data_IF_277275682252
#
_entry.id   IF_277275682252
#
_cell.length_a   1.000
_cell.length_b   1.000
_cell.length_c   1.000
_cell.angle_alpha   90.00
_cell.angle_beta   90.00
_cell.angle_gamma   90.00
#
_symmetry.space_group_name_H-M   'P 1'
#
loop_
_entity.id
_entity.type
_entity.pdbx_description
1 polymer ?
#
# COMPACT_ATOMS: atom_id res chain seq x y z
N UNK A 1 -13.60 31.80 -12.34
CA UNK A 1 -12.52 30.49 -11.94
C UNK A 1 -12.98 29.49 -12.22
N UNK A 2 -13.13 28.77 -13.46
CA UNK A 2 -13.51 27.34 -13.75
C UNK A 2 -12.89 25.88 -12.76
N UNK A 3 -13.35 25.86 -12.50
CA UNK A 3 -13.53 24.34 -11.61
C UNK A 3 -12.76 23.14 -11.76
N UNK A 4 -12.10 22.50 -11.48
CA UNK A 4 -11.96 20.79 -12.37
C UNK A 4 -13.47 20.28 -12.44
N UNK A 5 -14.53 20.47 -11.50
CA UNK A 5 -15.25 20.01 -11.55
C UNK A 5 -16.73 20.03 -12.52
N UNK A 6 -16.48 21.65 -13.37
CA UNK A 6 -17.25 22.16 -14.08
C UNK A 6 -16.46 20.89 -15.27
N UNK A 7 -15.26 21.01 -15.55
CA UNK A 7 -14.63 19.76 -16.22
C UNK A 7 -15.45 18.35 -16.34
N UNK A 8 -14.80 17.81 -15.40
CA UNK A 8 -15.12 16.84 -14.82
C UNK A 8 -16.53 16.45 -15.67
N UNK A 9 -17.71 17.20 -15.18
CA UNK A 9 -19.02 16.94 -15.16
C UNK A 9 -19.50 17.01 -16.75
N UNK A 10 -18.83 17.46 -17.39
CA UNK A 10 -19.04 18.37 -19.16
C UNK A 10 -18.40 17.13 -19.93
N UNK A 11 -17.41 16.37 -19.67
CA UNK A 11 -16.54 15.04 -19.86
C UNK A 11 -16.54 13.27 -19.69
N UNK A 12 -17.09 13.28 -18.47
CA UNK A 12 -17.12 12.05 -17.99
C UNK A 12 -18.63 11.61 -17.55
N UNK A 13 -18.93 10.54 -18.04
CA UNK A 13 -20.48 9.77 -17.96
C UNK A 13 -19.88 8.31 -17.15
N UNK A 14 -20.39 8.15 -16.29
CA UNK A 14 -20.18 7.13 -15.22
C UNK A 14 -21.55 6.41 -15.10
N UNK A 15 -21.61 5.10 -15.20
CA UNK A 15 -23.05 4.51 -14.70
C UNK A 15 -23.72 4.51 -12.85
N UNK A 16 -22.63 5.46 -11.82
CA UNK A 16 -22.10 4.88 -10.84
C UNK A 16 -22.12 3.80 -10.23
N UNK A 17 -21.44 2.68 -11.24
CA UNK A 17 -21.38 2.09 -10.30
C UNK A 17 -19.78 1.25 -10.45
N UNK A 18 -18.86 2.21 -10.07
CA UNK A 18 -18.06 1.59 -9.53
C UNK A 18 -16.68 1.99 -10.66
N UNK A 19 -16.53 2.81 -11.42
CA UNK A 19 -15.79 2.04 -12.51
C UNK A 19 -14.76 3.92 -12.56
N UNK A 20 -13.49 3.45 -12.65
CA UNK A 20 -11.98 4.60 -13.23
C UNK A 20 -12.92 5.90 -14.06
N UNK A 21 -12.89 6.67 -13.98
CA UNK A 21 -13.22 7.77 -14.39
C UNK A 21 -11.63 8.66 -14.99
N UNK A 22 -11.34 8.81 -15.88
CA UNK A 22 -9.89 9.38 -16.30
C UNK A 22 -10.25 11.42 -16.15
N UNK A 23 -9.26 11.69 -15.54
CA UNK A 23 -9.94 13.13 -15.28
C UNK A 23 -9.31 14.02 -16.19
N UNK A 24 -9.35 14.98 -17.17
CA UNK A 24 -8.86 15.45 -17.86
C UNK A 24 -8.81 16.98 -17.84
N UNK A 25 -7.64 17.48 -17.42
CA UNK A 25 -7.87 18.66 -16.93
C UNK A 25 -7.62 19.75 -18.26
N UNK A 26 -8.09 20.82 -18.31
CA UNK A 26 -8.22 21.17 -19.47
C UNK A 26 -6.84 21.90 -19.53
N UNK A 27 -6.15 22.31 -20.44
CA UNK A 27 -4.43 22.85 -21.14
C UNK A 27 -4.72 23.71 -19.76
N UNK A 28 -3.44 24.05 -19.20
CA UNK A 28 -3.08 24.74 -18.47
C UNK A 28 -2.07 25.62 -18.90
N UNK A 29 -2.29 27.09 -19.32
CA UNK A 29 -1.18 27.74 -19.50
C UNK A 29 -0.22 27.99 -18.90
N UNK A 30 0.78 28.19 -19.37
CA UNK A 30 2.23 28.58 -18.39
C UNK A 30 2.94 29.82 -18.95
N UNK A 31 3.47 30.53 -18.53
CA UNK A 31 4.19 31.44 -19.09
C UNK A 31 5.68 30.62 -19.02
N UNK A 32 6.66 31.55 -19.79
CA UNK A 32 8.03 31.37 -19.59
C UNK A 32 8.21 31.39 -18.09
N UNK A 33 9.10 30.05 -17.38
CA UNK A 33 9.77 29.98 -16.04
C UNK A 33 8.62 30.27 -15.10
N UNK A 34 7.24 29.83 -15.58
CA UNK A 34 6.19 30.12 -14.49
C UNK A 34 5.97 28.54 -13.85
N UNK A 35 5.68 28.13 -12.87
CA UNK A 35 5.32 27.06 -12.55
C UNK A 35 3.55 26.90 -11.71
N UNK A 36 3.20 25.88 -12.03
CA UNK A 36 1.44 25.90 -11.50
C UNK A 36 1.67 24.63 -10.47
N UNK A 37 1.20 24.71 -9.66
CA UNK A 37 1.29 22.91 -8.34
C UNK A 37 -0.62 22.86 -8.88
N UNK A 38 -0.96 21.84 -8.77
CA UNK A 38 -2.40 21.47 -8.97
C UNK A 38 -2.28 20.24 -7.65
N UNK A 39 -3.15 20.44 -6.75
CA UNK A 39 -3.89 19.18 -6.02
C UNK A 39 -4.87 18.44 -6.53
N UNK A 40 -4.78 17.03 -6.14
CA UNK A 40 -6.07 16.23 -6.35
C UNK A 40 -5.69 15.33 -5.30
N UNK A 41 -7.37 15.23 -5.14
CA UNK A 41 -7.34 13.97 -3.88
C UNK A 41 -8.78 12.79 -3.87
N UNK A 42 -8.25 11.53 -3.70
CA UNK A 42 -9.16 10.85 -4.16
C UNK A 42 -9.68 9.80 -2.63
N UNK A 43 -10.99 9.99 -2.91
CA UNK A 43 -11.59 9.99 -1.35
C UNK A 43 -12.28 8.34 -1.66
N UNK A 44 -11.92 7.44 -0.52
CA UNK A 44 -12.93 6.33 -0.56
C UNK A 44 -13.08 5.56 0.66
N UNK A 45 -14.29 4.97 0.79
CA UNK A 45 -15.21 4.73 1.91
C UNK A 45 -16.08 3.48 1.92
N UNK A 46 -16.43 3.07 2.84
CA UNK A 46 -17.64 1.77 2.76
C UNK A 46 -18.37 2.45 2.01
N UNK A 47 -19.41 3.29 2.02
CA UNK A 47 -20.41 3.50 1.67
C UNK A 47 -20.57 5.13 1.01
N UNK A 48 -21.04 5.10 -0.36
CA UNK A 48 -21.39 6.66 -1.27
C UNK A 48 -21.24 7.90 -0.02
N UNK A 49 -21.85 7.71 1.11
CA UNK A 49 -22.46 8.64 2.15
C UNK A 49 -21.09 9.16 3.02
N UNK A 50 -20.29 7.95 3.07
CA UNK A 50 -19.12 8.23 3.76
C UNK A 50 -18.03 8.77 2.59
N UNK A 51 -17.80 8.57 1.58
CA UNK A 51 -17.43 9.28 0.13
C UNK A 51 -17.37 10.37 0.18
N UNK A 52 -18.78 10.36 0.58
CA UNK A 52 -18.90 12.21 0.08
C UNK A 52 -18.77 13.28 0.87
N UNK A 53 -18.80 12.50 2.24
CA UNK A 53 -18.52 13.34 3.47
C UNK A 53 -17.21 13.32 3.64
N UNK A 54 -16.04 12.46 3.31
CA UNK A 54 -14.61 12.61 3.11
C UNK A 54 -14.37 13.87 2.24
N UNK A 55 -15.26 13.85 1.05
CA UNK A 55 -15.01 14.56 -0.35
C UNK A 55 -14.66 16.24 0.58
N UNK A 56 -16.35 15.82 1.23
CA UNK A 56 -16.74 17.75 1.79
C UNK A 56 -15.32 18.02 2.13
N UNK A 57 -14.91 17.38 3.53
CA UNK A 57 -13.82 17.44 4.50
C UNK A 57 -12.59 17.98 3.80
N UNK A 58 -12.32 17.51 2.74
CA UNK A 58 -10.94 17.29 1.99
C UNK A 58 -11.04 19.09 1.31
N UNK A 59 -12.42 19.46 0.74
CA UNK A 59 -12.87 20.37 0.03
C UNK A 59 -12.46 21.65 1.29
N UNK A 60 -13.38 21.13 2.62
CA UNK A 60 -13.02 22.46 3.63
C UNK A 60 -11.28 22.66 3.51
N UNK A 61 -10.39 21.78 3.95
CA UNK A 61 -9.06 21.45 3.92
C UNK A 61 -8.26 22.17 2.35
N UNK A 62 -9.03 22.63 1.40
CA UNK A 62 -8.03 23.06 0.30
C UNK A 62 -6.78 23.64 0.51
N UNK A 63 -6.97 24.62 1.07
CA UNK A 63 -5.76 25.86 1.43
C UNK A 63 -4.86 25.26 2.39
N UNK A 64 -5.05 24.33 3.06
CA UNK A 64 -4.04 23.47 4.03
C UNK A 64 -3.30 21.89 2.75
N UNK A 65 -3.58 22.18 1.80
CA UNK A 65 -3.22 20.63 1.01
C UNK A 65 -1.87 20.74 0.78
N UNK A 66 -1.47 22.16 0.51
CA UNK A 66 0.46 22.09 0.42
C UNK A 66 1.42 21.80 1.82
N UNK A 67 0.46 22.24 2.99
CA UNK A 67 1.19 21.90 4.37
C UNK A 67 0.94 20.26 4.48
N UNK A 68 -0.06 19.47 4.01
CA UNK A 68 -0.41 18.11 4.03
C UNK A 68 0.86 17.65 2.91
N UNK A 69 0.70 17.59 2.04
CA UNK A 69 2.15 17.92 1.08
C UNK A 69 3.52 17.37 1.25
N UNK A 70 3.63 18.77 1.97
CA UNK A 70 5.07 19.51 2.55
C UNK A 70 5.13 18.18 3.94
N UNK A 71 4.28 17.69 4.83
CA UNK A 71 4.38 16.89 5.88
C UNK A 71 4.34 15.31 5.62
N UNK A 72 4.38 15.01 4.30
CA UNK A 72 3.87 14.21 3.51
C UNK A 72 5.46 13.73 2.91
N UNK A 73 5.83 14.82 2.64
CA UNK A 73 6.89 14.48 1.83
C UNK A 73 8.17 13.94 2.16
N UNK A 74 8.50 13.82 3.56
CA UNK A 74 9.33 13.31 4.58
C UNK A 74 9.50 11.72 4.52
N UNK A 75 8.18 11.37 4.24
CA UNK A 75 8.14 9.71 4.15
C UNK A 75 8.42 9.46 2.86
N UNK A 76 9.12 10.26 1.84
CA UNK A 76 8.81 9.45 0.72
C UNK A 76 10.40 9.93 0.06
N UNK A 77 11.39 10.79 1.39
CA UNK A 77 12.51 11.17 1.35
C UNK A 77 13.57 9.52 1.24
N UNK A 78 14.32 8.97 0.50
CA UNK A 78 15.06 8.39 0.25
C UNK A 78 15.94 8.29 1.99
N UNK A 79 16.37 7.02 2.17
CA UNK A 79 16.25 6.46 3.12
C UNK A 79 18.08 6.77 3.23
N UNK A 80 19.03 7.68 3.98
CA UNK A 80 20.10 7.90 4.20
C UNK A 80 21.25 6.76 3.75
N UNK A 81 21.80 7.16 2.57
CA UNK A 81 22.28 6.03 1.36
C UNK A 81 23.89 6.54 1.60
N UNK A 82 24.57 5.01 2.19
CA UNK A 82 26.10 5.35 1.84
C UNK A 82 26.29 6.06 0.66
N UNK A 83 27.80 6.89 0.62
CA UNK A 83 28.12 7.48 -0.81
C UNK A 83 28.41 6.58 -1.54
N UNK A 84 28.89 5.21 -1.69
CA UNK A 84 28.84 4.02 -2.58
C UNK A 84 27.91 3.68 -3.22
N UNK A 85 26.78 4.17 -2.57
CA UNK A 85 25.03 3.24 -3.24
C UNK A 85 24.77 5.55 -3.93
N UNK A 86 25.23 6.31 -3.84
CA UNK A 86 24.66 7.04 -4.81
C UNK A 86 24.62 7.21 -6.12
N UNK A 87 25.33 6.52 -7.04
CA UNK A 87 24.92 5.88 -8.44
C UNK A 87 23.31 5.02 -8.39
N UNK A 88 23.34 4.80 -7.56
CA UNK A 88 21.98 4.12 -7.41
C UNK A 88 20.79 4.49 -6.66
N UNK A 89 20.93 5.68 -6.45
CA UNK A 89 19.42 6.44 -5.77
C UNK A 89 18.50 6.46 -6.31
N UNK A 90 18.47 6.88 -7.77
CA UNK A 90 17.55 7.23 -9.03
C UNK A 90 16.98 5.74 -8.80
N UNK A 91 17.37 4.69 -8.73
CA UNK A 91 16.75 3.07 -8.95
C UNK A 91 16.22 3.04 -8.28
N UNK A 92 16.70 3.23 -6.90
CA UNK A 92 16.19 2.98 -5.36
C UNK A 92 14.73 3.87 -5.05
N UNK A 93 15.11 4.85 -5.32
CA UNK A 93 13.58 5.66 -5.79
C UNK A 93 12.70 5.24 -6.52
N UNK A 94 12.94 4.70 -7.86
CA UNK A 94 11.68 4.17 -9.00
C UNK A 94 11.30 2.66 -8.13
N UNK A 95 11.80 2.04 -7.45
CA UNK A 95 11.56 0.57 -7.15
C UNK A 95 10.91 1.08 -5.88
N UNK A 96 11.26 2.18 -5.08
CA UNK A 96 10.59 2.33 -3.87
C UNK A 96 9.50 3.10 -4.33
N UNK A 97 8.96 3.75 -5.16
CA UNK A 97 7.96 4.39 -5.83
C UNK A 97 6.23 3.22 -6.22
N UNK A 98 7.61 2.62 -6.86
CA UNK A 98 6.84 0.99 -7.66
C UNK A 98 6.39 0.42 -6.21
N UNK A 99 6.55 0.06 -5.03
CA UNK A 99 6.27 -0.59 -3.61
C UNK A 99 4.96 -0.27 -3.41
N UNK A 100 5.44 1.40 -3.16
CA UNK A 100 4.10 2.47 -2.51
C UNK A 100 3.06 2.58 -3.47
N UNK A 101 3.17 2.04 -4.98
CA UNK A 101 1.77 2.45 -5.70
C UNK A 101 1.24 1.32 -6.13
N UNK A 102 1.76 -0.23 -5.94
CA UNK A 102 1.06 -1.36 -6.39
C UNK A 102 0.69 -1.39 -5.14
N UNK A 103 -0.47 -0.85 -4.58
CA UNK A 103 -1.43 -1.37 -3.21
C UNK A 103 -2.96 -1.74 -3.21
N UNK A 104 -3.01 -2.75 -3.65
CA UNK A 104 -4.48 -2.98 -3.91
C UNK A 104 -5.21 -2.43 -2.27
N UNK A 105 -6.63 -2.04 -2.74
CA UNK A 105 -8.04 -1.43 -1.61
C UNK A 105 -7.41 -2.40 -0.89
N UNK A 106 -8.04 -2.08 0.66
CA UNK A 106 -8.31 -2.76 1.58
C UNK A 106 -8.99 -4.11 2.01
N UNK A 107 -8.33 -5.32 1.05
CA UNK A 107 -9.11 -6.39 0.83
C UNK A 107 -9.38 -6.95 1.82
N UNK A 108 -11.29 -7.42 2.31
CA UNK A 108 -11.82 -7.84 3.21
C UNK A 108 -11.64 -9.06 3.16
N UNK A 109 -10.32 -9.40 4.11
CA UNK A 109 -10.25 -11.35 4.32
C UNK A 109 -10.48 -11.26 5.61
N UNK A 110 -10.86 -13.03 5.60
CA UNK A 110 -11.03 -12.74 7.24
C UNK A 110 -12.02 -12.26 8.74
N UNK A 111 -12.84 -11.39 8.40
CA UNK A 111 -13.59 -10.31 9.18
C UNK A 111 -12.56 -8.88 9.15
N UNK A 112 -11.30 -8.62 8.15
CA UNK A 112 -10.84 -7.66 8.85
C UNK A 112 -10.52 -6.89 7.47
N UNK A 113 -10.36 -5.49 7.51
CA UNK A 113 -9.73 -5.09 6.17
C UNK A 113 -8.19 -4.84 6.05
N UNK A 114 -7.28 -5.74 4.97
CA UNK A 114 -5.79 -5.39 4.74
C UNK A 114 -5.54 -4.54 4.08
N UNK A 115 -4.45 -4.01 4.11
CA UNK A 115 -3.26 -3.11 3.23
C UNK A 115 -3.43 -4.16 2.58
N UNK A 116 -3.11 -4.33 0.77
CA UNK A 116 -2.21 -5.11 0.42
C UNK A 116 -1.15 -4.72 -0.50
N UNK A 117 0.08 -5.24 -0.79
CA UNK A 117 0.74 -4.66 -1.77
C UNK A 117 0.73 -5.77 -3.09
N UNK A 118 0.88 -5.92 -4.28
CA UNK A 118 0.93 -6.67 -5.07
C UNK A 118 2.36 -6.48 -6.04
N UNK A 119 2.54 -7.73 -7.12
CA UNK A 119 3.59 -7.09 -7.58
C UNK A 119 3.78 -6.15 -8.96
N UNK A 120 2.63 -5.96 -9.18
CA UNK A 120 2.37 -5.10 -10.24
C UNK A 120 0.76 -4.30 -10.65
N UNK A 121 0.21 -3.47 -11.24
CA UNK A 121 -0.60 -3.03 -11.55
C UNK A 121 -1.80 -4.29 -12.13
N UNK A 122 -1.31 -4.72 -12.76
CA UNK A 122 -2.41 -5.93 -13.34
C UNK A 122 -2.61 -7.12 -12.22
N UNK A 123 -1.71 -7.20 -10.83
CA UNK A 123 -2.10 -8.18 -10.36
C UNK A 123 -2.68 -7.60 -9.15
N UNK A 124 -4.19 -8.10 -8.85
CA UNK A 124 -5.19 -7.79 -8.32
C UNK A 124 -5.47 -8.39 -7.09
N UNK A 125 -4.65 -9.97 -7.08
CA UNK A 125 -5.06 -10.17 -6.10
C UNK A 125 -3.60 -10.60 -5.28
N UNK A 126 -4.12 -11.67 -4.26
CA UNK A 126 -3.22 -12.08 -2.77
C UNK A 126 -1.87 -12.94 -3.43
N UNK A 127 -1.04 -12.45 -4.04
CA UNK A 127 0.55 -13.30 -4.10
C UNK A 127 1.24 -13.74 -3.05
N UNK A 128 1.56 -14.98 -2.82
CA UNK A 128 1.79 -15.32 -1.23
C UNK A 128 3.14 -14.89 -0.92
N UNK A 129 3.85 -15.61 -2.14
CA UNK A 129 5.62 -15.82 -2.05
C UNK A 129 5.96 -13.96 -2.29
N UNK A 130 5.22 -13.42 -3.20
CA UNK A 130 5.56 -11.74 -3.62
C UNK A 130 5.40 -11.03 -2.80
N UNK A 131 4.29 -11.01 -1.77
CA UNK A 131 3.97 -10.61 -0.56
C UNK A 131 5.03 -10.39 0.36
N UNK A 132 5.52 -11.84 0.54
CA UNK A 132 6.95 -11.48 1.44
C UNK A 132 8.17 -10.61 0.43
N UNK A 133 8.53 -11.24 -0.73
CA UNK A 133 9.60 -9.85 -1.18
C UNK A 133 9.14 -8.65 -1.26
N UNK A 134 8.19 -8.47 -1.53
CA UNK A 134 7.42 -6.95 -1.28
C UNK A 134 7.53 -6.49 0.21
N UNK A 135 7.22 -6.95 1.24
CA UNK A 135 7.29 -6.52 2.49
C UNK A 135 8.65 -6.29 2.86
N UNK A 136 9.50 -7.08 2.11
CA UNK A 136 11.35 -7.28 2.56
C UNK A 136 11.50 -5.41 1.89
N UNK A 137 11.39 -5.29 0.31
CA UNK A 137 11.66 -3.75 0.15
C UNK A 137 10.90 -2.88 1.24
N UNK A 138 9.46 -2.68 1.23
CA UNK A 138 8.76 -2.10 2.01
C UNK A 138 9.53 -1.76 3.37
N UNK A 139 9.57 -2.80 4.22
CA UNK A 139 10.94 -3.03 5.48
C UNK A 139 11.97 -1.56 5.34
N UNK A 140 12.11 -1.99 4.69
CA UNK A 140 13.41 -0.48 3.88
C UNK A 140 13.23 0.84 4.72
N UNK A 141 11.86 1.20 4.46
CA UNK A 141 11.60 2.40 4.86
C UNK A 141 10.60 2.57 5.98
N UNK A 142 9.46 1.80 5.61
CA UNK A 142 8.15 1.26 6.98
C UNK A 142 8.11 -0.13 7.00
N UNK A 143 8.50 0.00 8.37
CA UNK A 143 8.45 -1.43 9.38
C UNK A 143 7.43 -1.63 9.05
N UNK A 144 6.29 -0.81 9.70
CA UNK A 144 4.30 -1.13 9.42
C UNK A 144 4.01 -1.82 8.32
N UNK A 145 4.47 -0.99 7.17
CA UNK A 145 3.68 -1.87 5.60
C UNK A 145 4.88 -2.85 5.33
N UNK A 146 5.81 -3.16 5.51
CA UNK A 146 6.20 -4.59 5.54
C UNK A 146 5.84 -5.49 6.77
N UNK A 147 5.03 -5.62 7.70
CA UNK A 147 4.21 -5.92 8.88
C UNK A 147 2.48 -6.16 7.93
N UNK A 148 2.69 -5.47 7.27
CA UNK A 148 1.03 -5.35 7.01
C UNK A 148 1.23 -6.76 5.69
N UNK A 149 1.76 -6.70 4.93
CA UNK A 149 2.32 -7.98 3.68
C UNK A 149 2.97 -9.12 4.67
N UNK A 150 3.09 -9.39 6.21
CA UNK A 150 3.49 -10.05 6.71
C UNK A 150 2.12 -10.81 6.93
N UNK A 151 1.38 -9.92 7.81
CA UNK A 151 0.04 -9.96 8.35
C UNK A 151 -1.17 -10.58 7.32
N UNK A 152 -0.58 -9.99 6.42
CA UNK A 152 -1.88 -10.77 5.49
C UNK A 152 -1.99 -12.03 5.38
N UNK A 153 -1.45 -13.44 5.62
CA UNK A 153 -0.65 -14.70 5.60
C UNK A 153 -0.90 -15.12 6.70
N UNK A 154 -0.89 -14.80 8.14
CA UNK A 154 -0.90 -15.27 9.45
C UNK A 154 -2.24 -15.03 9.60
N UNK A 155 -2.27 -16.43 10.14
CA UNK A 155 -3.62 -17.11 11.07
C UNK A 155 -3.84 -16.78 12.39
N UNK A 156 -4.45 -16.25 13.03
CA UNK A 156 -4.62 -16.32 14.45
C UNK A 156 -4.62 -17.68 15.12
N UNK A 157 -3.66 -17.47 16.12
CA UNK A 157 -3.55 -19.16 16.77
C UNK A 157 -4.29 -20.06 16.94
N UNK A 158 -4.44 -20.98 17.02
CA UNK A 158 -5.35 -22.09 16.92
C UNK A 158 -6.29 -21.61 16.09
N UNK A 159 -6.66 -21.05 14.88
CA UNK A 159 -7.04 -21.23 13.89
C UNK A 159 -7.66 -22.09 12.72
N UNK A 160 -7.94 -22.71 12.36
CA UNK A 160 -8.78 -24.02 12.15
C UNK A 160 -7.68 -24.53 10.52
N UNK A 161 -7.70 -23.42 9.81
CA UNK A 161 -6.37 -22.95 8.77
C UNK A 161 -5.20 -22.10 9.23
N UNK A 162 -4.07 -23.27 8.81
CA UNK A 162 -3.13 -22.94 9.61
C UNK A 162 -1.60 -21.71 8.78
N UNK A 163 -2.72 -21.60 7.48
CA UNK A 163 -2.16 -20.53 6.87
C UNK A 163 -2.99 -20.08 6.13
N UNK A 164 -2.67 -18.50 5.86
CA UNK A 164 -3.89 -17.83 4.66
C UNK A 164 -2.70 -17.86 3.41
N UNK A 165 -3.38 -19.16 1.90
CA UNK A 165 -2.75 -18.72 1.05
C UNK A 165 -3.37 -18.94 0.04
N UNK A 166 -3.28 -17.88 -1.10
CA UNK A 166 -3.36 -17.51 -1.83
C UNK A 166 -2.43 -16.86 -3.26
N UNK A 167 -3.10 -18.07 -4.66
CA UNK A 167 -2.18 -18.32 -5.78
C UNK A 167 -1.13 -18.40 -5.12
N UNK A 168 -0.83 -19.76 -4.39
CA UNK A 168 -0.02 -20.69 -3.63
C UNK A 168 1.42 -21.04 -4.23
N UNK A 169 2.13 -19.94 -3.87
CA UNK A 169 3.40 -20.58 -4.03
C UNK A 169 4.38 -21.10 -2.75
N UNK A 170 4.67 -22.37 -3.16
CA UNK A 170 5.27 -23.32 -2.06
C UNK A 170 6.99 -22.78 -1.47
N UNK A 171 7.68 -21.22 -1.88
CA UNK A 171 8.54 -20.41 -0.80
C UNK A 171 7.70 -19.42 0.05
N UNK A 172 7.78 -20.15 1.61
CA UNK A 172 7.96 -19.77 2.41
C UNK A 172 8.33 -18.22 2.89
N UNK A 173 8.36 -17.14 1.85
CA UNK A 173 9.13 -16.15 1.89
C UNK A 173 8.73 -15.13 2.96
N UNK A 174 7.39 -15.19 3.83
CA UNK A 174 7.20 -14.63 5.07
C UNK A 174 8.39 -15.26 6.56
N UNK A 175 8.50 -16.06 6.50
CA UNK A 175 9.82 -15.94 6.82
C UNK A 175 11.20 -15.34 7.05
N UNK A 176 11.22 -15.49 5.73
CA UNK A 176 12.27 -14.10 5.51
C UNK A 176 12.18 -12.68 5.96
N UNK A 177 10.82 -12.91 5.80
CA UNK A 177 9.81 -11.00 5.78
C UNK A 177 10.01 -10.25 7.45
N UNK A 178 9.77 -11.73 8.03
CA UNK A 178 9.78 -11.83 10.23
C UNK A 178 11.13 -11.47 10.32
N UNK A 179 11.92 -12.33 9.60
CA UNK A 179 13.53 -11.75 10.35
C UNK A 179 14.00 -10.61 9.60
N UNK A 180 13.42 -9.91 8.67
CA UNK A 180 13.80 -8.57 8.45
C UNK A 180 13.72 -7.47 9.78
N UNK A 181 12.03 -7.62 9.53
CA UNK A 181 11.43 -6.89 9.99
C UNK A 181 12.00 -7.36 11.74
N UNK A 182 12.12 -7.89 12.20
CA UNK A 182 12.35 -8.40 13.83
C UNK A 182 13.92 -7.60 13.67
N UNK A 183 15.07 -8.04 12.69
CA UNK A 183 16.30 -7.72 12.57
C UNK A 183 16.55 -6.13 12.62
N UNK A 184 15.44 -5.44 12.30
CA UNK A 184 15.33 -3.88 11.99
C UNK A 184 14.49 -3.37 13.24
N UNK A 185 13.26 -4.02 13.82
CA UNK A 185 12.84 -3.23 14.59
C UNK A 185 13.10 -3.45 16.42
N UNK A 186 13.96 -4.86 16.40
CA UNK A 186 14.25 -5.23 17.43
C UNK A 186 12.96 -5.52 18.52
N UNK A 187 11.75 -5.81 18.00
CA UNK A 187 10.09 -5.25 18.60
C UNK A 187 10.25 -6.68 19.54
N UNK A 188 10.11 -6.73 20.77
CA UNK A 188 9.82 -7.90 21.43
C UNK A 188 8.37 -8.20 21.22
N UNK A 189 7.48 -7.35 21.08
CA UNK A 189 5.84 -7.28 20.74
C UNK A 189 6.06 -8.15 19.68
N UNK A 190 6.36 -7.47 18.11
CA UNK A 190 6.51 -8.16 17.02
C UNK A 190 6.37 -9.55 17.22
N UNK A 191 7.79 -9.86 17.79
CA UNK A 191 8.31 -11.38 18.18
C UNK A 191 6.84 -12.08 18.65
N UNK A 192 6.32 -11.78 19.97
CA UNK A 192 5.36 -12.21 20.33
C UNK A 192 3.93 -12.33 19.61
N UNK A 193 3.78 -11.75 18.85
CA UNK A 193 2.80 -11.70 18.17
C UNK A 193 2.99 -12.49 17.04
N UNK A 194 4.26 -12.48 16.10
CA UNK A 194 4.23 -13.17 15.24
C UNK A 194 4.61 -14.76 15.05
N UNK A 195 5.34 -15.17 16.84
CA UNK A 195 5.74 -16.31 16.38
C UNK A 195 5.25 -17.06 16.40
N UNK A 196 3.91 -17.62 17.49
CA UNK A 196 2.77 -18.70 17.52
C UNK A 196 1.86 -18.19 16.25
N UNK A 197 2.03 -17.74 15.47
CA UNK A 197 1.29 -17.57 13.85
C UNK A 197 2.40 -17.89 12.86
N UNK A 198 3.50 -17.89 13.06
CA UNK A 198 4.53 -18.87 12.35
C UNK A 198 4.91 -20.00 12.35
N UNK A 199 4.61 -20.31 13.57
CA UNK A 199 4.55 -21.73 13.88
C UNK A 199 3.93 -22.78 13.56
N UNK A 200 2.59 -21.96 13.23
CA UNK A 200 1.13 -22.51 12.58
C UNK A 200 1.48 -22.46 10.97
N UNK A 201 2.02 -21.36 10.55
CA UNK A 201 2.25 -21.26 9.01
C UNK A 201 3.44 -22.28 8.46
N UNK A 202 4.06 -22.60 9.64
CA UNK A 202 5.25 -23.62 9.11
C UNK A 202 4.60 -24.94 9.64
N UNK A 203 3.54 -24.93 10.59
CA UNK A 203 2.99 -26.64 9.93
C UNK A 203 2.03 -26.54 8.81
N UNK A 204 1.74 -25.68 8.34
CA UNK A 204 0.75 -26.00 6.92
C UNK A 204 2.48 -26.33 5.85
N UNK A 205 3.47 -25.64 5.61
CA UNK A 205 4.04 -25.79 5.18
C UNK A 205 5.08 -27.08 4.78
N UNK A 206 5.22 -27.64 6.17
CA UNK A 206 5.46 -29.10 6.50
C UNK A 206 4.26 -29.87 6.66
N UNK A 207 3.26 -29.94 5.76
CA UNK A 207 2.20 -30.82 6.14
C UNK A 207 1.79 -31.54 6.93
N UNK A 208 1.88 -30.57 8.31
CA UNK A 208 1.17 -31.29 9.40
C UNK A 208 0.03 -30.50 10.06
N UNK A 209 -0.27 -29.43 9.12
CA UNK A 209 -1.47 -28.65 9.50
C UNK A 209 -2.24 -28.35 7.89
N UNK A 210 -3.64 -28.14 7.63
CA UNK A 210 -4.06 -27.86 5.93
C UNK A 210 -4.19 -26.10 6.49
N UNK A 211 -4.41 -25.95 5.14
CA UNK A 211 -4.51 -24.02 4.71
C UNK A 211 -6.17 -23.96 3.66
N UNK A 212 -5.97 -22.63 3.45
CA UNK A 212 -6.97 -22.23 2.81
C UNK A 212 -6.42 -21.67 1.61
#
# INVERSE_FOLDING_TARGET
RETVHDHVSSTLHGDGKGHFTNVFLRPIPLAARQSKRVYGAVCSAGTPEEAAALCRELRARRESFEAVWQAASPALEPAPMLPAGEPFALGGQLMRAVLCTNVVYPVYTRGQYIRHNTPGRWWDSLYTWDSGFIGMGLAQFSARRGFDCLNAYLTPPGDDEAAFIHHGSLVPAQFYLFAELLNRTQSRALAEYCYPRLMQYYAFFTGQAGGS
#
